data_IF_943767755562
#
_entry.id   IF_943767755562
#
_cell.length_a   1.000
_cell.length_b   1.000
_cell.length_c   1.000
_cell.angle_alpha   90.00
_cell.angle_beta   90.00
_cell.angle_gamma   90.00
#
_symmetry.space_group_name_H-M   'P 1'
#
loop_
_entity.id
_entity.type
_entity.pdbx_description
1 polymer ?
#
# COMPACT_ATOMS: atom_id res chain seq x y z
N UNK A 1 -40.31 -2.78 -7.57
CA UNK A 1 -39.79 -4.20 -6.86
C UNK A 1 -38.23 -3.29 -6.44
N UNK A 2 -37.85 -3.20 -5.05
CA UNK A 2 -36.63 -2.98 -4.85
C UNK A 2 -36.11 -4.48 -4.76
N UNK A 3 -34.48 -3.91 -5.23
CA UNK A 3 -33.73 -4.96 -4.89
C UNK A 3 -33.18 -5.12 -3.88
N UNK A 4 -33.60 -6.27 -2.84
CA UNK A 4 -32.86 -6.46 -1.66
C UNK A 4 -31.46 -6.86 -1.64
N UNK A 5 -30.86 -5.55 -1.02
CA UNK A 5 -29.23 -5.37 -0.49
C UNK A 5 -29.30 -6.17 0.16
N UNK A 6 -28.42 -7.04 -0.35
CA UNK A 6 -27.70 -8.54 0.36
C UNK A 6 -27.29 -8.23 2.05
N UNK A 7 -27.55 -8.68 3.05
CA UNK A 7 -27.27 -8.06 4.45
C UNK A 7 -25.82 -8.92 4.46
N UNK A 8 -25.61 -9.26 3.54
CA UNK A 8 -24.07 -10.09 4.12
C UNK A 8 -22.86 -9.31 3.33
N UNK A 9 -23.25 -7.61 3.08
CA UNK A 9 -21.94 -6.70 2.78
C UNK A 9 -21.98 -5.80 3.93
N UNK A 10 -20.94 -5.30 4.75
CA UNK A 10 -20.78 -4.95 5.52
C UNK A 10 -20.20 -3.14 4.95
N UNK A 11 -20.58 -2.67 4.33
CA UNK A 11 -20.45 -1.78 3.76
C UNK A 11 -20.54 -0.50 5.23
N UNK A 12 -19.27 0.08 5.63
CA UNK A 12 -19.24 1.04 6.55
C UNK A 12 -18.43 2.21 5.54
N UNK A 13 -20.00 2.64 5.82
CA UNK A 13 -20.15 4.28 5.18
C UNK A 13 -19.50 5.09 6.27
N UNK A 14 -18.27 6.10 6.45
CA UNK A 14 -18.14 6.81 7.67
C UNK A 14 -18.09 8.04 6.69
N UNK A 15 -18.91 8.82 7.34
CA UNK A 15 -18.49 10.29 6.63
C UNK A 15 -18.02 10.82 7.49
N UNK A 16 -16.70 11.37 7.01
CA UNK A 16 -16.08 12.91 8.07
C UNK A 16 -16.50 13.77 6.75
N UNK A 17 -16.57 15.17 7.89
CA UNK A 17 -16.94 16.59 7.16
C UNK A 17 -16.95 17.02 5.71
N UNK A 18 -15.98 16.41 4.94
CA UNK A 18 -15.97 16.79 3.72
C UNK A 18 -15.83 15.82 2.72
N UNK A 19 -15.60 14.89 3.06
CA UNK A 19 -15.44 13.02 2.18
C UNK A 19 -16.50 12.04 2.78
N UNK A 20 -17.05 11.17 1.73
CA UNK A 20 -17.71 9.98 1.93
C UNK A 20 -16.51 8.98 1.38
N UNK A 21 -16.05 8.12 2.93
CA UNK A 21 -15.52 7.01 3.06
C UNK A 21 -15.88 5.96 2.85
N UNK A 22 -16.12 5.21 2.06
CA UNK A 22 -17.07 3.98 1.97
C UNK A 22 -15.95 2.85 2.32
N UNK A 23 -16.04 2.31 3.00
CA UNK A 23 -15.34 1.05 3.19
C UNK A 23 -16.01 -0.26 3.14
N UNK A 24 -15.99 -0.71 2.00
CA UNK A 24 -16.89 -1.76 1.84
C UNK A 24 -15.87 -3.34 2.48
N UNK A 25 -16.28 -3.98 3.80
CA UNK A 25 -15.75 -5.12 3.96
C UNK A 25 -16.69 -6.09 4.26
N UNK A 26 -16.14 -7.03 3.55
CA UNK A 26 -16.97 -8.18 3.05
C UNK A 26 -16.58 -9.31 4.22
N UNK A 27 -17.72 -9.75 5.15
CA UNK A 27 -17.57 -10.75 6.36
C UNK A 27 -16.94 -11.77 6.09
N UNK A 28 -15.56 -12.00 7.44
CA UNK A 28 -14.45 -12.69 7.23
C UNK A 28 -14.72 -14.50 7.02
N UNK A 29 -16.13 -14.55 7.60
CA UNK A 29 -16.29 -16.25 7.17
C UNK A 29 -16.71 -16.29 5.15
N UNK A 30 -16.67 -15.43 4.89
CA UNK A 30 -16.92 -15.61 3.52
C UNK A 30 -15.66 -16.43 2.73
N UNK A 31 -14.75 -17.07 3.27
CA UNK A 31 -13.60 -17.91 2.40
C UNK A 31 -14.03 -18.36 1.29
N UNK A 32 -14.27 -18.40 0.13
CA UNK A 32 -14.03 -18.97 -0.79
C UNK A 32 -15.54 -18.37 -2.07
N UNK A 33 -16.03 -17.51 -1.77
CA UNK A 33 -17.13 -16.93 -2.24
C UNK A 33 -16.85 -16.42 -3.99
N UNK A 34 -17.21 -17.55 -4.64
CA UNK A 34 -16.95 -16.37 -6.34
C UNK A 34 -17.39 -15.48 -6.91
N UNK A 35 -18.47 -14.75 -6.04
CA UNK A 35 -19.50 -13.80 -6.25
C UNK A 35 -18.74 -12.54 -5.62
N UNK A 36 -17.41 -12.59 -4.83
CA UNK A 36 -16.54 -11.54 -4.07
C UNK A 36 -16.03 -10.52 -5.40
N UNK A 37 -15.47 -11.09 -6.02
CA UNK A 37 -15.11 -10.32 -6.93
C UNK A 37 -16.21 -9.52 -8.53
N UNK A 38 -17.30 -10.13 -8.10
CA UNK A 38 -18.76 -9.44 -9.02
C UNK A 38 -18.83 -8.48 -7.88
N UNK A 39 -19.47 -8.53 -7.01
CA UNK A 39 -19.49 -7.49 -6.12
C UNK A 39 -19.01 -6.80 -5.94
N UNK A 40 -17.58 -6.75 -5.88
CA UNK A 40 -16.82 -5.34 -6.24
C UNK A 40 -16.86 -4.90 -7.84
N UNK A 41 -16.92 -5.84 -8.78
CA UNK A 41 -17.05 -5.25 -9.80
C UNK A 41 -17.97 -4.04 -10.10
N UNK A 42 -19.42 -4.45 -9.71
CA UNK A 42 -20.79 -4.43 -9.77
C UNK A 42 -20.17 -2.92 -8.69
N UNK A 43 -19.94 -2.65 -7.28
CA UNK A 43 -19.44 -1.02 -6.57
C UNK A 43 -18.72 -0.41 -7.51
N UNK A 44 -17.59 -1.44 -8.08
CA UNK A 44 -16.51 -0.32 -8.84
C UNK A 44 -17.36 0.42 -10.10
N UNK A 45 -18.10 -0.99 -10.69
CA UNK A 45 -18.37 0.14 -11.78
C UNK A 45 -19.70 1.34 -11.67
N UNK A 46 -20.69 1.28 -10.66
CA UNK A 46 -21.28 2.51 -10.14
C UNK A 46 -20.82 3.36 -9.75
N UNK A 47 -19.47 3.22 -9.21
CA UNK A 47 -18.73 4.33 -8.50
C UNK A 47 -17.74 5.04 -9.48
N UNK A 48 -17.40 4.29 -10.56
CA UNK A 48 -16.52 4.91 -11.83
C UNK A 48 -17.24 5.54 -12.88
N UNK A 49 -18.80 5.42 -12.57
CA UNK A 49 -19.71 6.06 -13.34
C UNK A 49 -20.31 6.93 -12.84
N UNK A 50 -19.73 7.72 -11.29
CA UNK A 50 -19.89 8.82 -10.92
C UNK A 50 -19.35 9.86 -10.93
N UNK A 51 -19.62 11.00 -11.34
CA UNK A 51 -18.86 12.04 -11.69
C UNK A 51 -18.07 12.54 -10.83
N UNK A 52 -17.34 13.20 -10.69
CA UNK A 52 -16.18 13.85 -9.47
C UNK A 52 -16.13 12.82 -8.07
N UNK A 53 -16.12 11.66 -8.38
CA UNK A 53 -15.43 10.47 -7.58
C UNK A 53 -13.90 10.41 -7.18
N UNK A 54 -13.44 11.15 -5.91
CA UNK A 54 -12.10 11.16 -6.07
C UNK A 54 -11.63 9.41 -5.52
N UNK A 55 -11.44 9.06 -6.34
CA UNK A 55 -10.92 7.30 -6.40
C UNK A 55 -9.64 7.67 -5.08
N UNK A 56 -9.67 7.15 -4.01
CA UNK A 56 -8.61 6.82 -3.13
C UNK A 56 -8.22 4.90 -2.50
N UNK A 57 -6.66 4.88 -2.60
CA UNK A 57 -6.19 4.07 -2.34
C UNK A 57 -5.22 4.31 -0.78
N UNK A 58 -5.88 3.47 0.22
CA UNK A 58 -5.61 3.43 1.94
C UNK A 58 -4.25 2.31 1.54
N UNK A 59 -3.21 2.31 1.85
CA UNK A 59 -2.07 1.48 2.04
C UNK A 59 -1.12 1.76 3.05
N UNK A 60 -1.41 0.48 4.34
CA UNK A 60 -0.80 0.40 5.21
C UNK A 60 0.68 -0.48 4.55
N UNK A 61 1.82 0.21 5.24
CA UNK A 61 3.08 -0.16 6.09
C UNK A 61 3.12 -1.37 7.38
N UNK A 62 2.95 -2.09 7.29
CA UNK A 62 2.73 -2.79 8.83
C UNK A 62 4.09 -2.91 9.22
N UNK A 63 4.83 -3.86 8.50
CA UNK A 63 6.21 -4.25 9.41
C UNK A 63 7.38 -4.86 7.87
N UNK A 64 8.75 -4.61 8.45
CA UNK A 64 9.66 -4.98 7.08
C UNK A 64 9.95 -7.26 8.38
N UNK A 65 10.33 -7.88 7.75
CA UNK A 65 11.16 -8.90 8.02
C UNK A 65 11.79 -9.50 7.19
N UNK A 66 13.08 -10.66 8.14
CA UNK A 66 14.20 -11.28 7.36
C UNK A 66 14.86 -10.22 6.36
N UNK A 67 15.40 -9.45 7.32
CA UNK A 67 16.32 -8.70 6.36
C UNK A 67 17.32 -8.41 6.41
N UNK A 68 17.60 -8.95 5.29
CA UNK A 68 19.32 -9.08 5.26
C UNK A 68 20.39 -8.67 4.96
N UNK A 69 20.49 -7.25 5.65
CA UNK A 69 20.99 -6.45 5.87
C UNK A 69 22.41 -6.20 6.40
N UNK A 70 23.22 -5.62 6.08
CA UNK A 70 24.63 -4.92 6.71
C UNK A 70 24.27 -4.69 8.29
N UNK A 71 25.50 -4.81 8.66
CA UNK A 71 25.26 -4.79 10.19
C UNK A 71 25.25 -3.31 10.56
N UNK A 72 25.97 -2.09 9.67
CA UNK A 72 25.48 -0.84 10.02
C UNK A 72 24.63 -0.36 9.02
N UNK A 73 23.41 -0.11 9.75
CA UNK A 73 22.30 0.64 8.86
C UNK A 73 22.03 2.09 9.40
N UNK A 74 22.03 1.66 10.90
CA UNK A 74 22.21 3.05 11.54
C UNK A 74 20.54 4.14 11.77
N UNK A 75 19.83 4.02 10.47
CA UNK A 75 18.64 4.20 10.67
C UNK A 75 17.62 4.10 9.39
N UNK A 76 16.70 3.16 9.12
CA UNK A 76 16.02 2.71 8.36
C UNK A 76 14.21 3.46 8.01
N UNK A 77 14.09 3.70 6.92
CA UNK A 77 12.56 3.75 6.43
C UNK A 77 12.05 3.16 5.17
N UNK A 78 10.67 3.01 5.28
CA UNK A 78 10.15 2.73 3.49
C UNK A 78 9.65 4.15 2.72
N UNK A 79 10.00 4.47 1.39
CA UNK A 79 8.92 5.20 0.87
C UNK A 79 8.12 4.35 0.32
N UNK A 80 6.95 5.31 -0.54
CA UNK A 80 5.76 4.73 -1.32
C UNK A 80 6.14 5.85 -1.90
N UNK A 81 5.83 5.49 -3.49
CA UNK A 81 5.84 6.22 -4.41
C UNK A 81 4.82 6.00 -5.91
N UNK A 82 4.43 6.37 -6.29
CA UNK A 82 2.89 6.31 -7.38
C UNK A 82 3.47 6.94 -8.37
N UNK A 83 3.01 6.41 -9.70
CA UNK A 83 3.75 7.11 -11.24
C UNK A 83 2.10 8.21 -11.24
N UNK A 84 1.08 7.95 -11.02
CA UNK A 84 0.17 9.12 -12.03
C UNK A 84 -1.30 9.07 -11.19
N UNK A 85 -1.23 10.45 -10.41
CA UNK A 85 -0.34 11.61 -10.09
C UNK A 85 0.30 11.37 -9.25
N UNK A 86 1.61 11.62 -9.80
CA UNK A 86 3.02 11.73 -8.87
C UNK A 86 2.71 12.14 -7.73
N UNK A 87 2.79 10.98 -6.71
CA UNK A 87 2.75 11.16 -5.22
C UNK A 87 3.58 10.11 -4.63
N UNK A 88 4.19 10.89 -3.38
CA UNK A 88 5.18 10.08 -2.78
C UNK A 88 4.85 10.26 -0.98
N UNK A 89 5.23 9.30 -0.59
CA UNK A 89 4.78 9.29 1.10
C UNK A 89 6.01 8.34 1.99
N UNK A 90 6.30 8.26 3.43
CA UNK A 90 7.15 8.05 3.77
C UNK A 90 6.70 6.96 5.14
N UNK A 91 7.71 6.60 5.64
CA UNK A 91 7.33 5.96 7.02
C UNK A 91 8.48 6.89 8.16
N UNK A 92 8.17 6.52 9.15
CA UNK A 92 9.04 7.59 10.29
C UNK A 92 10.10 6.58 10.16
N UNK A 93 11.06 7.04 10.71
CA UNK A 93 12.31 6.93 11.02
C UNK A 93 12.54 5.24 11.38
N UNK A 94 12.94 4.26 11.57
CA UNK A 94 13.26 3.20 12.82
C UNK A 94 15.02 3.87 12.97
N UNK A 95 15.11 3.66 13.66
CA UNK A 95 17.17 3.34 14.54
C UNK A 95 18.03 1.83 14.89
N UNK A 96 16.34 1.39 15.61
CA UNK A 96 16.43 0.56 16.54
C UNK A 96 15.62 -0.80 16.12
N UNK A 97 15.70 -2.37 16.34
CA UNK A 97 15.01 -3.30 15.97
C UNK A 97 15.23 -3.37 14.21
N UNK A 98 16.43 -3.16 13.50
CA UNK A 98 16.73 -2.71 11.68
C UNK A 98 16.36 -4.38 11.36
N UNK A 99 16.42 -5.20 11.82
CA UNK A 99 16.37 -6.87 11.36
C UNK A 99 14.46 -6.88 11.20
N UNK A 100 13.44 -6.11 12.27
CA UNK A 100 12.00 -6.61 11.99
C UNK A 100 11.32 -5.35 12.23
N UNK A 101 11.96 -4.31 11.40
CA UNK A 101 11.09 -3.08 11.99
C UNK A 101 9.64 -2.83 11.53
N UNK A 102 8.78 -2.20 12.72
CA UNK A 102 7.40 -2.01 12.53
C UNK A 102 7.13 -1.02 12.45
N UNK A 103 6.04 -0.61 11.78
CA UNK A 103 5.85 0.90 11.36
C UNK A 103 4.21 1.27 11.90
N UNK A 104 3.06 -0.09 11.00
CA UNK A 104 1.61 0.15 11.45
C UNK A 104 1.44 1.29 10.37
N UNK A 105 1.88 2.39 9.96
CA UNK A 105 1.60 3.40 9.38
C UNK A 105 0.68 2.94 7.93
N UNK A 106 -0.08 4.09 7.61
CA UNK A 106 -1.48 4.17 7.03
C UNK A 106 -0.80 5.41 6.10
N UNK A 107 -1.36 5.34 4.61
CA UNK A 107 -1.19 6.53 3.59
C UNK A 107 -2.15 6.46 2.35
N UNK A 108 -2.55 7.54 1.92
CA UNK A 108 -3.83 8.05 1.36
C UNK A 108 -3.73 8.29 -0.09
N UNK A 109 -3.65 7.80 -1.11
CA UNK A 109 -3.46 7.72 -2.25
C UNK A 109 -4.43 8.41 -3.29
N UNK A 110 -4.26 9.37 -4.14
CA UNK A 110 -5.46 9.68 -4.86
C UNK A 110 -5.20 8.97 -5.83
N UNK A 111 -6.22 8.54 -6.89
CA UNK A 111 -5.38 7.05 -7.67
C UNK A 111 -6.80 7.80 -9.02
N UNK A 112 -6.60 7.50 -10.38
CA UNK A 112 -7.27 8.00 -11.33
C UNK A 112 -6.39 6.76 -12.22
N UNK A 113 -7.26 6.75 -13.60
CA UNK A 113 -7.14 5.85 -14.49
C UNK A 113 -5.84 5.52 -15.40
N UNK A 114 -5.11 6.54 -14.78
CA UNK A 114 -3.31 6.42 -15.78
C UNK A 114 -2.98 5.75 -14.19
N UNK A 115 -3.22 5.88 -13.19
CA UNK A 115 -1.95 5.44 -11.87
C UNK A 115 -2.00 3.52 -12.71
N UNK A 116 -1.03 3.35 -12.32
CA UNK A 116 -0.24 1.44 -12.93
C UNK A 116 0.70 1.39 -11.49
N UNK A 117 0.89 1.82 -10.97
CA UNK A 117 2.13 1.27 -10.18
C UNK A 117 2.45 2.40 -8.94
N UNK A 118 2.84 1.00 -7.61
CA UNK A 118 3.18 1.68 -6.57
C UNK A 118 4.76 1.07 -6.77
N UNK A 119 5.53 2.05 -6.17
CA UNK A 119 7.17 1.50 -5.54
C UNK A 119 7.42 1.50 -4.60
N UNK A 120 7.77 0.22 -3.79
CA UNK A 120 8.22 0.20 -2.45
C UNK A 120 9.37 0.35 -2.39
N UNK A 121 10.03 1.30 -1.69
CA UNK A 121 11.85 0.87 -1.21
C UNK A 121 11.87 0.90 0.11
N UNK A 122 12.31 0.19 0.05
CA UNK A 122 13.64 0.25 1.63
C UNK A 122 14.97 1.07 1.83
N UNK A 123 14.77 2.20 2.53
CA UNK A 123 16.43 2.83 2.41
C UNK A 123 16.60 3.05 3.58
N UNK A 124 18.18 3.29 3.48
CA UNK A 124 18.89 3.78 4.61
C UNK A 124 18.76 5.65 4.88
N UNK A 125 19.27 6.00 5.85
CA UNK A 125 19.40 7.35 6.17
C UNK A 125 20.37 7.43 6.03
N UNK A 126 20.96 8.40 4.96
CA UNK A 126 22.37 9.21 4.95
C UNK A 126 22.23 9.91 6.06
N UNK A 127 23.45 9.90 7.02
CA UNK A 127 23.45 10.31 8.19
C UNK A 127 25.07 11.53 7.84
N UNK A 128 25.58 11.48 6.65
CA UNK A 128 26.97 12.28 6.26
C UNK A 128 26.09 13.48 5.10
N UNK A 129 25.99 14.60 6.30
CA UNK A 129 25.17 15.98 5.82
C UNK A 129 26.52 16.55 5.23
N UNK A 130 27.77 16.11 4.58
CA UNK A 130 28.78 16.92 4.06
C UNK A 130 28.76 16.34 2.73
N UNK A 131 27.80 15.23 2.13
CA UNK A 131 28.25 14.67 0.49
C UNK A 131 26.94 15.89 -0.07
N UNK A 132 27.00 16.76 -1.13
CA UNK A 132 26.26 17.50 -2.44
C UNK A 132 25.27 16.45 -2.96
N UNK A 133 25.33 15.39 -2.74
CA UNK A 133 24.06 14.84 -3.18
C UNK A 133 23.83 13.70 -2.07
N UNK A 134 22.91 13.97 -1.33
CA UNK A 134 22.09 14.08 -0.04
C UNK A 134 21.11 12.53 -0.21
N UNK A 135 21.31 11.68 -1.19
CA UNK A 135 20.33 10.75 -1.59
C UNK A 135 20.11 9.70 -0.57
N UNK A 136 19.38 9.06 0.03
CA UNK A 136 19.29 7.72 0.85
C UNK A 136 19.33 6.68 0.19
N UNK A 137 20.52 5.39 0.73
CA UNK A 137 20.52 4.22 -0.12
C UNK A 137 19.10 3.46 0.34
N UNK A 138 18.95 3.15 -1.17
CA UNK A 138 18.15 2.10 -1.59
C UNK A 138 19.03 0.48 -1.18
N UNK A 139 18.09 -0.09 0.09
CA UNK A 139 18.41 -1.43 0.53
C UNK A 139 17.47 -2.31 -0.26
N UNK A 140 16.52 -1.97 -0.50
CA UNK A 140 15.72 -3.14 -1.62
C UNK A 140 14.32 -2.49 -1.94
N UNK A 141 13.83 -2.82 -2.93
CA UNK A 141 12.38 -2.56 -3.48
C UNK A 141 11.97 -3.50 -4.03
N UNK A 142 9.90 -3.00 -4.14
CA UNK A 142 9.53 -3.96 -5.00
C UNK A 142 8.51 -2.88 -5.52
N UNK A 143 8.01 -3.65 -6.90
CA UNK A 143 6.90 -2.68 -7.50
C UNK A 143 5.79 -3.47 -7.18
N UNK A 144 3.99 -2.97 -7.44
CA UNK A 144 2.77 -3.39 -7.34
C UNK A 144 2.23 -2.74 -7.98
N UNK A 145 1.59 -3.63 -9.05
CA UNK A 145 0.04 -2.88 -9.79
C UNK A 145 -0.98 -2.65 -9.13
N UNK A 146 -1.32 -1.55 -9.41
CA UNK A 146 -2.56 -0.65 -8.74
C UNK A 146 -3.84 -1.63 -9.31
N UNK A 147 -3.89 -2.58 -10.91
CA UNK A 147 -5.40 -2.98 -11.20
C UNK A 147 -5.21 -4.27 -10.57
N UNK A 148 -4.13 -4.83 -9.89
CA UNK A 148 -4.19 -6.31 -9.22
C UNK A 148 -5.05 -5.83 -7.57
N UNK A 149 -4.55 -4.84 -7.65
CA UNK A 149 -5.37 -3.97 -6.05
C UNK A 149 -6.22 -3.71 -5.91
N UNK A 150 -6.77 -2.90 -7.21
CA UNK A 150 -8.12 -2.43 -7.41
C UNK A 150 -9.26 -3.49 -7.44
N UNK A 151 -8.36 -4.99 -8.49
CA UNK A 151 -9.67 -6.21 -8.82
C UNK A 151 -9.25 -7.10 -7.30
N UNK A 152 -8.42 -6.84 -6.21
CA UNK A 152 -8.61 -7.23 -5.28
C UNK A 152 -8.34 -6.45 -4.23
N UNK A 153 -9.27 -6.11 -3.62
CA UNK A 153 -9.43 -4.65 -2.45
C UNK A 153 -9.00 -5.63 -1.33
N UNK A 154 -8.86 -4.49 0.25
CA UNK A 154 -8.64 -5.14 1.41
C UNK A 154 -7.30 -6.59 1.22
N UNK A 155 -6.19 -6.39 0.43
CA UNK A 155 -5.41 -7.63 0.67
C UNK A 155 -4.17 -7.11 1.39
N UNK A 156 -3.89 -8.12 2.44
CA UNK A 156 -2.69 -7.99 2.72
C UNK A 156 -2.08 -8.77 2.55
N UNK A 157 -0.76 -8.44 2.23
CA UNK A 157 0.20 -9.08 1.33
C UNK A 157 1.82 -9.09 1.71
N UNK A 158 2.55 -10.07 1.48
CA UNK A 158 3.81 -10.17 1.24
C UNK A 158 4.79 -9.43 0.63
N UNK A 159 5.18 -8.85 0.19
CA UNK A 159 5.90 -8.20 -1.15
C UNK A 159 7.87 -8.75 -0.67
N UNK A 160 8.39 -8.93 -1.66
CA UNK A 160 9.55 -9.57 -1.33
C UNK A 160 10.16 -8.36 -2.18
N UNK A 161 11.37 -7.67 -0.94
CA UNK A 161 12.03 -6.61 -1.70
C UNK A 161 13.69 -7.10 -2.04
N UNK A 162 13.43 -6.58 -3.47
CA UNK A 162 14.64 -6.86 -3.83
C UNK A 162 16.20 -6.16 -4.20
N UNK A 163 17.32 -6.30 -3.90
CA UNK A 163 18.19 -5.27 -4.09
C UNK A 163 18.31 -4.56 -5.12
N UNK A 164 18.50 -3.59 -4.90
CA UNK A 164 19.08 -2.52 -6.00
C UNK A 164 20.51 -2.94 -6.97
N UNK A 165 21.23 -3.51 -6.41
CA UNK A 165 22.36 -4.02 -6.80
C UNK A 165 22.63 -5.02 -7.61
N UNK A 166 22.10 -6.20 -6.79
CA UNK A 166 22.21 -7.36 -7.23
C UNK A 166 21.13 -8.54 -7.49
N UNK A 167 19.96 -7.58 -7.19
CA UNK A 167 18.39 -8.57 -7.65
C UNK A 167 17.99 -9.55 -6.64
N UNK A 168 19.06 -9.96 -5.61
CA UNK A 168 18.90 -10.58 -4.38
C UNK A 168 17.59 -9.97 -3.59
N UNK A 169 16.87 -11.40 -3.22
CA UNK A 169 15.84 -11.04 -1.80
C UNK A 169 16.29 -10.58 -0.61
N UNK A 170 16.53 -9.44 -0.49
CA UNK A 170 17.00 -8.62 0.55
C UNK A 170 16.04 -8.91 1.85
N UNK A 171 14.74 -9.54 1.93
CA UNK A 171 13.82 -9.39 2.90
C UNK A 171 12.23 -9.51 2.91
N UNK A 172 11.16 -9.12 3.30
CA UNK A 172 9.65 -9.19 3.29
C UNK A 172 9.02 -8.08 3.78
N UNK A 173 8.32 -7.09 3.07
CA UNK A 173 7.61 -6.03 3.85
C UNK A 173 5.70 -6.39 3.69
N UNK A 174 5.24 -6.26 4.61
CA UNK A 174 4.42 -6.57 5.20
C UNK A 174 3.22 -5.29 4.95
N UNK A 175 2.60 -5.44 3.44
CA UNK A 175 1.11 -4.36 3.48
C UNK A 175 -0.27 -4.31 3.12
N UNK A 176 -0.90 -4.01 3.73
CA UNK A 176 -2.39 -4.00 3.96
C UNK A 176 -3.07 -2.69 2.91
#
# INVERSE_FOLDING_TARGET
MAEELNENLITTMKATCDRLIIQVRVAPDYHGDPNRSAIYHVIMEKFSSLPNVERKLLVKIAKASDLRLENDLGAIYCMIEMDEPYQSERTTIIRNQLDSPEWDQHFMFNVNEKSQELLFELLKESTNTKQRNNSDQILGNTIVNIKELISNPSQSKTLRLQSAMDKQDVGNLFVE
#
